data_IF_880907348466
#
_entry.id   IF_880907348466
#
_cell.length_a   1.000
_cell.length_b   1.000
_cell.length_c   1.000
_cell.angle_alpha   90.00
_cell.angle_beta   90.00
_cell.angle_gamma   90.00
#
_symmetry.space_group_name_H-M   'P 1'
#
loop_
_entity.id
_entity.type
_entity.pdbx_description
1 polymer ?
#
# COMPACT_ATOMS: atom_id res chain seq x y z
N UNK A 1 -20.50 16.34 -24.76
CA UNK A 1 -19.67 16.37 -23.89
C UNK A 1 -19.43 15.93 -22.51
N UNK A 2 -18.81 14.86 -21.99
CA UNK A 2 -19.17 13.94 -20.98
C UNK A 2 -18.65 15.42 -19.99
N UNK A 3 -18.66 16.05 -18.91
CA UNK A 3 -18.61 17.08 -18.01
C UNK A 3 -17.18 16.00 -17.38
N UNK A 4 -15.77 16.18 -17.35
CA UNK A 4 -15.19 15.59 -16.77
C UNK A 4 -15.23 15.45 -15.56
N UNK A 5 -14.62 14.18 -14.57
CA UNK A 5 -15.09 14.23 -12.94
C UNK A 5 -14.10 14.88 -12.63
N UNK A 6 -13.09 15.93 -12.15
CA UNK A 6 -12.25 16.27 -11.25
C UNK A 6 -12.19 15.60 -10.23
N UNK A 7 -10.70 15.34 -9.14
CA UNK A 7 -10.66 15.70 -8.31
C UNK A 7 -11.12 13.63 -7.72
N UNK A 8 -11.38 13.24 -8.54
CA UNK A 8 -11.49 11.61 -8.33
C UNK A 8 -10.32 10.98 -7.41
N UNK A 9 -11.01 10.31 -6.29
CA UNK A 9 -9.87 9.71 -5.35
C UNK A 9 -9.61 8.18 -6.06
N UNK A 10 -8.25 8.32 -5.93
CA UNK A 10 -7.70 6.42 -6.40
C UNK A 10 -8.37 5.84 -6.22
N UNK A 11 -9.10 5.13 -5.10
CA UNK A 11 -9.81 4.07 -4.95
C UNK A 11 -11.39 3.64 -5.95
N UNK A 12 -11.90 5.10 -6.00
CA UNK A 12 -13.05 5.18 -7.38
C UNK A 12 -12.48 4.82 -8.50
N UNK A 13 -11.47 5.20 -9.24
CA UNK A 13 -10.86 5.11 -10.00
C UNK A 13 -10.35 3.44 -10.65
N UNK A 14 -9.78 3.32 -9.33
CA UNK A 14 -9.55 1.38 -9.28
C UNK A 14 -10.80 0.71 -9.11
N UNK A 15 -11.95 1.33 -8.85
CA UNK A 15 -13.27 0.29 -8.67
C UNK A 15 -13.84 0.47 -9.76
N UNK A 16 -13.77 1.14 -11.05
CA UNK A 16 -14.05 1.41 -12.34
C UNK A 16 -13.00 0.32 -13.24
N UNK A 17 -11.89 0.35 -12.75
CA UNK A 17 -11.17 -0.70 -13.67
C UNK A 17 -11.53 -2.06 -13.04
N UNK A 18 -11.58 -2.31 -11.81
CA UNK A 18 -12.48 -3.59 -11.26
C UNK A 18 -13.36 -3.83 -11.85
N UNK A 19 -14.57 -3.48 -11.68
CA UNK A 19 -16.15 -3.19 -12.26
C UNK A 19 -16.08 -3.61 -14.28
N UNK A 20 -14.99 -2.74 -14.75
CA UNK A 20 -14.91 -3.10 -16.57
C UNK A 20 -13.40 -4.65 -16.90
N UNK A 21 -12.95 -4.66 -15.84
CA UNK A 21 -12.49 -5.94 -15.69
C UNK A 21 -13.38 -7.15 -15.67
N UNK A 22 -14.40 -7.13 -14.61
CA UNK A 22 -15.54 -8.30 -14.21
C UNK A 22 -15.84 -8.26 -15.66
N UNK A 23 -16.57 -7.20 -16.42
CA UNK A 23 -16.99 -6.95 -18.09
C UNK A 23 -15.86 -7.37 -19.30
N UNK A 24 -14.73 -8.43 -18.64
CA UNK A 24 -13.27 -8.40 -19.62
C UNK A 24 -13.18 -7.46 -20.90
N UNK A 25 -13.18 -6.52 -20.96
CA UNK A 25 -12.88 -5.27 -21.54
C UNK A 25 -11.39 -5.39 -21.56
N UNK A 26 -10.70 -4.62 -22.63
CA UNK A 26 -9.34 -5.07 -22.59
C UNK A 26 -8.89 -3.76 -21.73
N UNK A 27 -7.34 -4.32 -21.30
CA UNK A 27 -6.90 -3.05 -20.45
C UNK A 27 -6.72 -1.46 -20.97
N UNK A 28 -6.64 -1.55 -22.39
CA UNK A 28 -6.02 -0.18 -23.52
C UNK A 28 -7.61 0.28 -23.54
N UNK A 29 -8.46 -0.30 -23.73
CA UNK A 29 -9.78 0.26 -23.44
C UNK A 29 -10.47 0.64 -22.07
N UNK A 30 -10.31 -0.22 -21.11
CA UNK A 30 -10.58 0.40 -19.55
C UNK A 30 -9.32 2.15 -19.88
N UNK A 31 -8.02 1.85 -20.30
CA UNK A 31 -7.47 3.16 -19.98
C UNK A 31 -8.16 4.39 -20.95
N UNK A 32 -8.94 4.03 -22.17
CA UNK A 32 -9.35 5.06 -23.10
C UNK A 32 -10.54 5.61 -22.17
N UNK A 33 -11.56 4.84 -21.41
CA UNK A 33 -12.62 4.87 -20.97
C UNK A 33 -12.38 6.12 -20.00
N UNK A 34 -11.03 5.74 -19.12
CA UNK A 34 -10.53 6.40 -18.01
C UNK A 34 -10.23 7.72 -18.17
N UNK A 35 -9.37 7.70 -19.20
CA UNK A 35 -8.98 8.99 -19.98
C UNK A 35 -10.14 10.27 -20.31
N UNK A 36 -11.26 9.68 -20.87
CA UNK A 36 -12.34 10.08 -21.19
C UNK A 36 -13.58 11.15 -20.39
N UNK A 37 -13.52 10.23 -19.15
CA UNK A 37 -14.23 10.76 -17.61
C UNK A 37 -13.47 11.15 -17.03
N UNK A 38 -12.26 11.46 -16.41
CA UNK A 38 -11.47 11.62 -15.73
C UNK A 38 -10.14 12.55 -16.20
N UNK A 39 -9.85 12.34 -17.17
CA UNK A 39 -8.88 13.44 -17.74
C UNK A 39 -7.52 12.49 -18.54
N UNK A 40 -6.70 13.40 -18.64
CA UNK A 40 -5.58 12.90 -19.18
C UNK A 40 -4.35 12.07 -18.16
N UNK A 41 -4.70 12.71 -16.76
CA UNK A 41 -3.83 12.65 -15.80
C UNK A 41 -4.13 11.78 -14.73
N UNK A 42 -5.72 10.80 -15.18
CA UNK A 42 -6.25 10.21 -14.38
C UNK A 42 -5.22 9.07 -13.86
N UNK A 43 -4.18 8.49 -14.75
CA UNK A 43 -3.29 7.01 -13.83
C UNK A 43 -3.19 6.91 -15.78
N UNK A 44 -1.81 6.50 -15.86
CA UNK A 44 -0.64 5.70 -17.02
C UNK A 44 -1.62 4.78 -17.06
N UNK A 45 -1.59 4.14 -18.82
CA UNK A 45 -1.85 3.12 -19.09
C UNK A 45 -0.77 1.57 -18.23
N UNK A 46 0.23 1.76 -18.00
CA UNK A 46 0.85 0.85 -17.11
C UNK A 46 0.46 0.44 -15.81
N UNK A 47 -0.25 1.55 -14.90
CA UNK A 47 -0.78 1.19 -13.59
C UNK A 47 -2.12 0.67 -14.01
N UNK A 48 -2.99 0.77 -15.03
CA UNK A 48 -3.80 0.39 -15.49
C UNK A 48 -3.91 -1.44 -15.69
N UNK A 49 -3.06 -1.41 -16.62
CA UNK A 49 -2.59 -3.26 -16.53
C UNK A 49 -1.84 -3.87 -15.09
N UNK A 50 -1.35 -3.01 -14.53
CA UNK A 50 -0.99 -3.49 -13.13
C UNK A 50 -2.00 -3.81 -12.31
N UNK A 51 -3.15 -3.21 -12.12
CA UNK A 51 -4.45 -3.15 -11.01
C UNK A 51 -5.45 -4.55 -11.98
N UNK A 52 -5.53 -4.18 -13.13
CA UNK A 52 -6.09 -5.60 -14.35
C UNK A 52 -5.46 -7.06 -13.84
N UNK A 53 -4.63 -7.26 -13.69
CA UNK A 53 -3.40 -8.26 -13.61
C UNK A 53 -3.44 -8.37 -11.58
N UNK A 54 -3.98 -7.66 -10.44
CA UNK A 54 -4.01 -7.98 -9.61
C UNK A 54 -5.15 -8.38 -9.25
N UNK A 55 -6.38 -7.46 -9.99
CA UNK A 55 -7.95 -8.28 -9.64
C UNK A 55 -7.77 -9.78 -10.44
N UNK A 56 -7.37 -9.72 -11.81
CA UNK A 56 -6.89 -11.08 -12.03
C UNK A 56 -6.31 -12.19 -10.83
N UNK A 57 -5.59 -11.97 -10.29
CA UNK A 57 -4.96 -12.39 -9.29
C UNK A 57 -5.75 -12.83 -8.23
N UNK A 58 -7.11 -12.26 -8.02
CA UNK A 58 -8.01 -12.19 -7.06
C UNK A 58 -7.73 -11.47 -5.84
N UNK A 59 -6.81 -10.34 -6.19
CA UNK A 59 -7.08 -9.06 -5.16
C UNK A 59 -8.59 -8.53 -5.36
N UNK A 60 -9.06 -8.10 -4.12
CA UNK A 60 -10.25 -7.92 -4.20
C UNK A 60 -10.55 -5.76 -3.21
N UNK A 61 -9.63 -5.69 -2.90
CA UNK A 61 -9.12 -4.92 -2.08
C UNK A 61 -8.72 -3.31 -3.62
N UNK A 62 -9.35 -2.22 -3.23
CA UNK A 62 -9.17 -1.28 -4.53
C UNK A 62 -8.45 0.15 -3.44
N UNK A 63 -8.32 0.03 -2.31
CA UNK A 63 -7.34 1.09 -1.69
C UNK A 63 -5.70 0.42 -1.51
N UNK A 64 -5.18 1.14 -1.02
CA UNK A 64 -3.49 1.22 -0.98
C UNK A 64 -3.50 -0.19 -0.03
N UNK A 65 -2.20 -1.15 -0.18
CA UNK A 65 -2.03 -1.99 1.24
C UNK A 65 -0.98 -0.90 2.29
N UNK A 66 -1.45 -1.68 3.61
CA UNK A 66 -1.03 -0.63 4.33
C UNK A 66 0.76 -1.06 4.17
N UNK A 67 1.53 0.26 3.75
CA UNK A 67 2.87 0.26 3.84
C UNK A 67 3.85 -0.49 4.92
N UNK A 68 4.72 -1.33 4.31
CA UNK A 68 5.29 -2.34 5.47
C UNK A 68 6.22 -1.25 6.79
N UNK A 69 6.30 -0.09 6.24
CA UNK A 69 7.84 0.94 6.95
C UNK A 69 8.55 0.39 6.77
N UNK A 70 9.33 0.93 7.53
CA UNK A 70 10.85 0.70 7.95
C UNK A 70 10.64 -0.18 8.76
N UNK A 71 11.11 -1.89 9.42
CA UNK A 71 10.94 -2.76 9.86
C UNK A 71 11.66 -2.29 11.05
N UNK A 72 10.47 -2.46 12.63
CA UNK A 72 11.49 -2.24 13.92
C UNK A 72 12.45 -3.06 14.03
N UNK A 73 13.54 -2.31 14.77
CA UNK A 73 14.80 -3.89 15.39
C UNK A 73 14.19 -4.14 16.52
N UNK A 74 13.11 -3.49 17.49
CA UNK A 74 12.65 -3.97 18.18
C UNK A 74 11.55 -4.95 18.43
N UNK A 75 11.96 -6.12 19.01
CA UNK A 75 10.48 -7.43 19.12
C UNK A 75 10.65 -7.47 20.47
N UNK A 76 9.97 -8.32 20.56
CA UNK A 76 9.42 -9.00 21.84
C UNK A 76 9.98 -9.50 22.69
N UNK A 77 10.83 -10.60 22.17
CA UNK A 77 11.97 -11.62 22.49
C UNK A 77 13.26 -9.98 22.93
N UNK A 78 13.88 -9.01 22.31
CA UNK A 78 14.54 -8.26 22.44
C UNK A 78 14.33 -7.38 24.01
N UNK A 79 12.54 -7.06 23.63
CA UNK A 79 11.84 -6.21 25.26
C UNK A 79 12.11 -7.14 26.23
N UNK A 80 12.19 -8.16 26.15
CA UNK A 80 12.48 -9.59 27.28
C UNK A 80 13.42 -9.23 28.05
N UNK A 81 14.62 -9.57 26.94
CA UNK A 81 15.77 -9.60 27.42
C UNK A 81 16.32 -8.21 28.15
N UNK A 82 16.21 -7.52 27.87
CA UNK A 82 16.28 -5.76 28.67
C UNK A 82 15.49 -6.08 29.44
N UNK A 83 14.36 -6.07 29.49
CA UNK A 83 14.04 -5.85 31.11
C UNK A 83 14.40 -7.41 32.14
N UNK A 84 14.93 -8.11 31.57
CA UNK A 84 15.36 -9.28 32.53
C UNK A 84 16.80 -8.47 32.72
N UNK A 85 17.72 -8.02 32.12
CA UNK A 85 18.77 -7.31 32.54
C UNK A 85 18.63 -6.31 33.29
N UNK A 86 17.56 -4.87 33.05
CA UNK A 86 17.65 -4.02 34.14
C UNK A 86 16.81 -4.48 35.18
N UNK A 87 16.28 -5.64 35.59
CA UNK A 87 16.04 -6.31 37.15
C UNK A 87 16.86 -7.09 37.76
N UNK A 88 17.80 -7.36 37.48
CA UNK A 88 19.05 -8.17 37.52
C UNK A 88 20.32 -6.78 38.16
N UNK A 89 20.13 -5.65 37.48
CA UNK A 89 20.42 -4.61 37.92
C UNK A 89 20.02 -3.17 37.91
N UNK A 90 19.61 -2.80 38.79
CA UNK A 90 19.04 -1.41 38.72
C UNK A 90 19.28 -0.54 38.49
N UNK A 91 20.99 -0.62 38.64
CA UNK A 91 21.75 0.86 38.14
C UNK A 91 22.34 0.42 36.30
N UNK A 92 21.76 -0.06 35.79
CA UNK A 92 21.96 -0.30 34.29
C UNK A 92 21.60 1.16 33.67
N UNK A 93 22.51 1.41 32.42
CA UNK A 93 22.53 2.64 32.10
C UNK A 93 21.92 2.41 30.43
N UNK A 94 21.46 3.43 30.40
CA UNK A 94 20.85 3.63 28.74
C UNK A 94 22.33 3.41 27.71
N UNK A 95 23.58 3.80 28.43
CA UNK A 95 24.44 3.77 27.54
C UNK A 95 25.24 2.26 27.13
N UNK A 96 24.82 1.05 28.40
CA UNK A 96 25.07 0.30 28.48
C UNK A 96 24.22 -0.93 28.01
N UNK A 97 22.65 -0.13 28.14
CA UNK A 97 22.01 -0.94 26.74
C UNK A 97 22.50 -0.58 25.37
N UNK A 98 22.92 0.59 24.80
CA UNK A 98 23.33 0.59 23.93
C UNK A 98 24.75 -0.35 23.57
N UNK A 99 25.79 -0.44 24.50
CA UNK A 99 26.51 -1.23 24.16
C UNK A 99 26.25 -2.75 24.24
N UNK A 100 25.17 -3.37 25.11
CA UNK A 100 24.95 -4.72 25.38
C UNK A 100 23.83 -5.36 24.34
N UNK A 101 23.13 -4.30 23.88
CA UNK A 101 21.72 -4.78 23.07
C UNK A 101 22.04 -3.98 21.66
N UNK A 102 21.54 -4.61 19.99
CA UNK A 102 21.15 -4.12 19.16
C UNK A 102 20.71 -3.36 18.66
#
# INVERSE_FOLDING_TARGET
MFKTISDSADCEVRSVIRFLNAKKVKPAEIHRQLVEIYGENVMTDGMVRKWVRQFNDGRTNVHDEARSGRPSVVNDGLVAKVNEKIRENRRFTIRMLFDEFP
#
